data_IF_979942005052
#
_entry.id   IF_979942005052
#
_cell.length_a   1.000
_cell.length_b   1.000
_cell.length_c   1.000
_cell.angle_alpha   90.00
_cell.angle_beta   90.00
_cell.angle_gamma   90.00
#
_symmetry.space_group_name_H-M   'P 1'
#
loop_
_entity.id
_entity.type
_entity.pdbx_description
1 polymer ?
#
# COMPACT_ATOMS: atom_id res chain seq x y z
N UNK A 1 -37.36 16.10 -15.05
CA UNK A 1 -36.43 15.39 -15.74
C UNK A 1 -35.06 15.88 -15.16
N UNK A 2 -34.82 15.08 -14.10
CA UNK A 2 -33.33 15.87 -13.02
C UNK A 2 -32.59 14.09 -12.65
N UNK A 3 -33.79 13.23 -12.34
CA UNK A 3 -32.85 11.68 -11.99
C UNK A 3 -32.12 11.00 -13.03
N UNK A 4 -32.39 11.56 -14.00
CA UNK A 4 -30.92 11.20 -15.33
C UNK A 4 -29.71 11.82 -15.34
N UNK A 5 -29.81 13.34 -14.76
CA UNK A 5 -28.78 13.98 -15.11
C UNK A 5 -27.64 13.75 -13.74
N UNK A 6 -28.33 13.15 -12.32
CA UNK A 6 -27.77 12.99 -11.19
C UNK A 6 -27.37 11.69 -10.98
N UNK A 7 -28.42 10.53 -11.79
CA UNK A 7 -27.47 9.40 -12.23
C UNK A 7 -26.13 9.50 -13.27
N UNK A 8 -26.35 10.17 -14.37
CA UNK A 8 -24.99 10.74 -15.17
C UNK A 8 -23.78 10.98 -14.22
N UNK A 9 -24.18 12.16 -13.73
CA UNK A 9 -23.37 12.59 -12.55
C UNK A 9 -22.37 11.73 -11.54
N UNK A 10 -23.74 11.21 -11.06
CA UNK A 10 -23.02 9.71 -9.67
C UNK A 10 -22.30 8.57 -11.18
N UNK A 11 -22.22 8.08 -12.13
CA UNK A 11 -21.74 7.76 -12.97
C UNK A 11 -20.39 8.13 -13.13
N UNK A 12 -20.24 9.06 -13.95
CA UNK A 12 -18.96 9.61 -14.17
C UNK A 12 -17.99 9.76 -12.89
N UNK A 13 -18.76 9.94 -11.40
CA UNK A 13 -18.14 9.57 -10.20
C UNK A 13 -17.65 8.16 -9.85
N UNK A 14 -18.39 7.35 -10.37
CA UNK A 14 -18.23 6.22 -10.03
C UNK A 14 -17.12 5.26 -10.24
N UNK A 15 -16.61 4.47 -9.32
CA UNK A 15 -15.31 3.34 -10.03
C UNK A 15 -15.65 2.27 -10.03
N UNK A 16 -15.75 1.97 -11.43
CA UNK A 16 -15.66 0.40 -11.17
C UNK A 16 -15.07 -0.54 -10.79
N UNK A 17 -15.10 -1.28 -10.07
CA UNK A 17 -14.57 -2.08 -8.84
C UNK A 17 -13.85 -3.06 -9.16
N UNK A 18 -14.02 -3.81 -10.63
CA UNK A 18 -13.29 -4.49 -11.19
C UNK A 18 -12.05 -3.78 -12.09
N UNK A 19 -12.35 -2.88 -12.50
CA UNK A 19 -11.25 -2.42 -13.08
C UNK A 19 -10.30 -2.01 -12.40
N UNK A 20 -11.33 -1.34 -11.36
CA UNK A 20 -9.75 -0.46 -10.24
C UNK A 20 -9.10 -1.87 -9.67
N UNK A 21 -9.79 -2.93 -9.50
CA UNK A 21 -9.20 -4.10 -8.61
C UNK A 21 -8.13 -4.91 -9.46
N UNK A 22 -8.29 -4.49 -10.99
CA UNK A 22 -7.31 -5.15 -11.81
C UNK A 22 -6.05 -4.35 -11.72
N UNK A 23 -6.34 -2.95 -11.51
CA UNK A 23 -5.03 -2.09 -11.74
C UNK A 23 -4.59 -2.02 -10.71
N UNK A 24 -5.13 -2.16 -9.30
CA UNK A 24 -4.43 -2.32 -8.28
C UNK A 24 -3.43 -3.59 -7.53
N UNK A 25 -4.06 -4.44 -8.91
CA UNK A 25 -3.41 -6.04 -8.38
C UNK A 25 -1.86 -5.83 -9.46
N UNK A 26 -1.92 -5.07 -10.92
CA UNK A 26 -1.01 -4.64 -11.65
C UNK A 26 0.07 -4.29 -11.11
N UNK A 27 -0.23 -3.13 -9.77
CA UNK A 27 0.73 -2.18 -9.46
C UNK A 27 1.23 -3.16 -8.38
N UNK A 28 0.76 -4.26 -7.87
CA UNK A 28 1.28 -5.06 -6.79
C UNK A 28 2.39 -5.69 -7.25
N UNK A 29 1.64 -6.13 -8.47
CA UNK A 29 2.85 -7.23 -9.71
C UNK A 29 3.90 -6.52 -10.37
N UNK A 30 3.87 -5.25 -10.60
CA UNK A 30 5.13 -4.46 -10.75
C UNK A 30 5.99 -4.26 -9.65
N UNK A 31 5.72 -4.33 -8.03
CA UNK A 31 6.64 -4.11 -7.36
C UNK A 31 6.76 -5.31 -6.42
N UNK A 32 6.49 -6.32 -6.45
CA UNK A 32 6.30 -7.79 -6.37
C UNK A 32 7.93 -8.27 -6.36
N UNK A 33 8.57 -7.96 -7.24
CA UNK A 33 10.47 -8.64 -7.99
C UNK A 33 11.11 -7.48 -6.59
N UNK A 34 10.71 -6.32 -5.92
CA UNK A 34 11.50 -6.09 -4.89
C UNK A 34 11.36 -6.54 -3.34
N UNK A 35 10.15 -7.49 -3.43
CA UNK A 35 10.26 -7.98 -2.38
C UNK A 35 11.10 -9.57 -2.47
N UNK A 36 11.53 -10.01 -1.21
CA UNK A 36 12.50 -11.56 -1.63
C UNK A 36 11.63 -12.48 -0.91
N UNK A 37 10.05 -12.10 -0.01
CA UNK A 37 8.89 -12.76 0.52
C UNK A 37 8.04 -12.62 0.06
N UNK A 38 6.76 -13.41 -0.12
CA UNK A 38 5.27 -12.69 -0.40
C UNK A 38 4.94 -12.09 1.07
N UNK A 39 5.01 -12.52 2.44
CA UNK A 39 4.49 -11.69 3.28
C UNK A 39 4.60 -10.19 3.67
N UNK A 40 5.78 -9.92 2.83
CA UNK A 40 6.29 -8.02 3.21
C UNK A 40 5.49 -7.72 1.87
N UNK A 41 5.24 -8.03 1.12
CA UNK A 41 4.57 -8.01 -0.50
C UNK A 41 2.92 -7.72 -0.14
N UNK A 42 2.32 -8.34 0.54
CA UNK A 42 1.27 -8.81 0.93
C UNK A 42 0.50 -7.13 2.11
N UNK A 43 1.53 -7.09 2.60
CA UNK A 43 1.72 -6.41 3.95
C UNK A 43 1.39 -4.24 2.91
N UNK A 44 2.08 -4.79 2.33
CA UNK A 44 2.70 -3.42 1.40
C UNK A 44 0.95 -3.30 0.61
N UNK A 45 0.86 -4.27 -0.03
CA UNK A 45 -0.55 -4.18 -0.37
C UNK A 45 -1.53 -3.76 0.10
N UNK A 46 -1.92 -4.53 1.17
CA UNK A 46 -2.41 -4.00 2.00
C UNK A 46 -2.41 -2.65 2.67
N UNK A 47 -1.41 -2.03 3.20
CA UNK A 47 -0.72 -1.09 3.38
C UNK A 47 -1.64 0.28 2.24
N UNK A 48 -1.26 0.42 1.13
CA UNK A 48 -1.71 0.94 -0.42
C UNK A 48 -3.29 0.91 -0.17
N UNK A 49 -4.25 -0.20 0.31
CA UNK A 49 -5.48 -0.37 0.14
C UNK A 49 -5.98 1.23 1.61
N UNK A 50 -5.12 1.00 2.05
CA UNK A 50 -5.36 1.82 3.39
C UNK A 50 -4.92 3.18 3.43
N UNK A 51 -4.15 3.48 2.22
CA UNK A 51 -3.70 4.55 2.00
C UNK A 51 -4.94 4.78 0.70
N UNK A 52 -5.54 4.55 -0.35
CA UNK A 52 -6.55 4.80 -0.92
C UNK A 52 -8.03 4.80 -0.28
N UNK A 53 -8.45 4.41 0.86
CA UNK A 53 -9.48 4.32 1.55
C UNK A 53 -10.01 5.66 2.04
N UNK A 54 -11.24 5.80 2.98
CA UNK A 54 -11.83 6.88 2.93
C UNK A 54 -11.74 7.11 4.04
N UNK A 55 -10.97 6.75 5.07
CA UNK A 55 -9.88 6.90 6.41
C UNK A 55 -9.46 8.20 6.76
N UNK A 56 -9.93 9.11 7.41
CA UNK A 56 -9.76 10.24 8.32
C UNK A 56 -8.24 10.69 8.25
N UNK A 57 -7.97 9.35 9.27
CA UNK A 57 -6.56 9.39 9.67
C UNK A 57 -5.61 8.47 8.65
N UNK A 58 -4.85 8.40 7.59
CA UNK A 58 -3.85 7.57 6.68
C UNK A 58 -2.26 7.31 7.43
N UNK A 59 -2.31 7.01 8.60
CA UNK A 59 -0.63 6.17 9.08
C UNK A 59 -1.10 4.79 9.51
N UNK A 60 -0.27 4.38 9.14
CA UNK A 60 0.31 2.56 9.56
C UNK A 60 -0.30 1.72 10.82
N UNK A 61 -1.26 2.38 11.35
CA UNK A 61 -1.47 2.14 12.86
C UNK A 61 -3.10 2.10 12.38
N UNK A 62 -3.70 3.39 12.51
CA UNK A 62 -4.87 3.56 11.86
C UNK A 62 -5.54 2.59 10.68
N UNK A 63 -4.84 2.54 9.80
CA UNK A 63 -4.55 1.46 8.61
C UNK A 63 -4.79 -0.17 9.09
N UNK A 64 -3.82 -0.32 10.41
CA UNK A 64 -3.88 -1.76 10.31
C UNK A 64 -5.52 -2.05 11.26
N UNK A 65 -5.80 -1.21 12.33
CA UNK A 65 -7.08 -1.20 13.03
C UNK A 65 -7.95 -1.31 11.79
N UNK A 66 -8.00 -0.15 10.87
CA UNK A 66 -9.31 -0.33 9.91
C UNK A 66 -9.40 -1.78 9.15
N UNK A 67 -8.36 -2.53 9.12
CA UNK A 67 -8.13 -4.03 8.78
C UNK A 67 -8.96 -5.08 9.56
N UNK A 68 -9.18 -4.62 10.71
CA UNK A 68 -9.22 -5.56 12.10
C UNK A 68 -7.85 -6.33 12.89
N UNK A 69 -6.80 -5.54 12.53
CA UNK A 69 -5.58 -6.36 13.20
C UNK A 69 -6.12 -5.51 14.60
N UNK A 70 -5.98 -6.59 15.57
CA UNK A 70 -6.32 -6.14 17.15
C UNK A 70 -5.00 -6.16 18.05
N UNK A 71 -4.00 -6.56 17.39
CA UNK A 71 -2.87 -6.97 18.20
C UNK A 71 -1.86 -5.99 17.78
N UNK A 72 -0.99 -5.02 18.24
CA UNK A 72 0.48 -4.30 18.24
C UNK A 72 0.87 -4.99 17.51
N UNK A 73 1.26 -5.97 17.44
CA UNK A 73 1.83 -7.39 16.55
C UNK A 73 1.74 -7.27 15.27
N UNK A 74 0.29 -7.14 14.69
CA UNK A 74 -0.05 -7.41 13.86
C UNK A 74 0.86 -6.11 12.77
N UNK A 75 0.70 -4.84 13.22
CA UNK A 75 1.65 -3.81 12.45
C UNK A 75 3.69 -3.97 12.79
N UNK A 76 3.74 -4.37 14.07
CA UNK A 76 5.17 -5.00 14.45
C UNK A 76 5.44 -6.10 14.61
N UNK A 77 5.19 -7.15 14.25
CA UNK A 77 5.24 -8.65 14.39
C UNK A 77 6.35 -8.87 13.02
N UNK A 78 5.56 -8.34 12.22
CA UNK A 78 6.58 -8.16 10.42
C UNK A 78 7.38 -7.11 10.90
N UNK A 79 8.01 -6.68 11.51
CA UNK A 79 8.98 -5.94 11.80
C UNK A 79 10.04 -6.38 13.08
N UNK A 80 10.28 -7.56 13.03
CA UNK A 80 11.06 -8.81 13.70
C UNK A 80 12.03 -8.98 13.11
N UNK A 81 12.88 -7.90 12.37
CA UNK A 81 14.50 -7.94 12.35
C UNK A 81 15.02 -8.38 13.01
N UNK A 82 16.58 -8.71 13.10
CA UNK A 82 17.18 -9.53 14.03
C UNK A 82 17.25 -8.91 15.30
N UNK A 83 17.19 -9.71 16.50
CA UNK A 83 17.22 -8.54 17.82
C UNK A 83 17.90 -7.67 17.94
N UNK A 84 17.48 -6.12 18.00
CA UNK A 84 18.44 -5.08 18.33
C UNK A 84 18.29 -4.08 17.27
N UNK A 85 17.57 -4.28 16.46
CA UNK A 85 17.57 -3.52 15.68
C UNK A 85 16.29 -2.68 16.20
N UNK A 86 16.12 -1.35 16.41
CA UNK A 86 15.58 0.05 16.51
C UNK A 86 14.17 0.17 15.31
N UNK A 87 13.36 -0.43 16.12
CA UNK A 87 11.99 -0.32 15.11
C UNK A 87 12.29 1.02 14.40
N UNK A 88 12.29 0.99 13.30
CA UNK A 88 12.35 2.30 12.41
C UNK A 88 11.17 2.12 12.00
N UNK A 89 10.33 3.42 12.24
CA UNK A 89 8.91 3.48 11.36
C UNK A 89 8.57 3.03 10.10
N UNK A 90 8.37 2.84 9.48
CA UNK A 90 7.58 2.22 7.92
C UNK A 90 8.00 3.48 7.13
N UNK A 91 8.08 4.38 7.77
CA UNK A 91 8.90 5.84 7.17
C UNK A 91 9.96 5.74 6.43
N UNK A 92 11.16 5.40 7.07
CA UNK A 92 12.40 5.22 7.38
C UNK A 92 12.40 4.07 6.33
N UNK A 93 11.92 2.42 6.36
CA UNK A 93 12.37 1.75 5.82
C UNK A 93 11.97 1.81 4.24
N UNK A 94 10.76 2.74 4.01
CA UNK A 94 10.21 2.98 2.70
C UNK A 94 11.35 4.07 2.07
N UNK A 95 11.52 4.76 2.75
CA UNK A 95 13.06 5.73 2.44
C UNK A 95 14.46 5.03 1.98
N UNK A 96 14.27 4.07 2.95
CA UNK A 96 15.76 3.33 2.41
C UNK A 96 15.67 2.06 1.03
N UNK A 97 14.25 1.73 1.04
CA UNK A 97 13.93 0.66 0.24
C UNK A 97 13.89 1.43 -1.12
N UNK A 98 13.23 2.73 -1.00
CA UNK A 98 13.83 3.84 -2.39
C UNK A 98 14.85 4.01 -2.30
N UNK A 99 15.81 4.40 -1.71
CA UNK A 99 16.81 5.05 -1.58
C UNK A 99 18.00 3.96 -2.45
N UNK A 100 17.70 3.02 -2.24
CA UNK A 100 18.49 1.68 -2.00
C UNK A 100 18.20 1.12 -3.34
N UNK A 101 16.97 1.22 -4.30
CA UNK A 101 16.52 0.86 -5.44
C UNK A 101 16.66 2.08 -6.40
N UNK A 102 17.14 3.43 -5.79
CA UNK A 102 17.88 4.71 -6.63
C UNK A 102 19.12 4.31 -6.87
N UNK A 103 20.23 3.78 -5.91
CA UNK A 103 21.19 3.26 -6.10
C UNK A 103 21.70 1.96 -6.89
N UNK A 104 20.78 1.21 -6.88
CA UNK A 104 20.90 -0.31 -7.77
C UNK A 104 20.34 -0.40 -9.22
N UNK A 105 19.98 0.81 -9.55
CA UNK A 105 19.38 0.95 -10.71
C UNK A 105 20.19 0.99 -11.86
N UNK A 106 20.43 0.62 -12.93
CA UNK A 106 21.59 0.49 -13.91
C UNK A 106 21.13 1.87 -14.65
N UNK A 107 22.00 2.59 -15.34
CA UNK A 107 21.98 3.75 -15.56
C UNK A 107 21.16 3.18 -17.29
N UNK A 108 19.82 3.79 -17.71
CA UNK A 108 19.40 3.80 -19.36
C UNK A 108 20.31 4.77 -19.85
N UNK A 109 21.37 3.89 -20.41
CA UNK A 109 22.16 4.72 -21.58
C UNK A 109 20.59 4.99 -22.47
N UNK A 110 20.48 5.79 -23.47
CA UNK A 110 20.35 6.18 -24.10
C UNK A 110 20.60 6.59 -25.33
#
# INVERSE_FOLDING_TARGET
>A
MTTSQYAAVAAAHSVDPDRWQAEFSAVLDRIAPRFARHQPLRHAGELMAGMVSGLDRKNCWTIAEHRGDTTPMGCSICWHGPAGTPTMSVTICVTIAIDRWRRTRPPVYR
#
